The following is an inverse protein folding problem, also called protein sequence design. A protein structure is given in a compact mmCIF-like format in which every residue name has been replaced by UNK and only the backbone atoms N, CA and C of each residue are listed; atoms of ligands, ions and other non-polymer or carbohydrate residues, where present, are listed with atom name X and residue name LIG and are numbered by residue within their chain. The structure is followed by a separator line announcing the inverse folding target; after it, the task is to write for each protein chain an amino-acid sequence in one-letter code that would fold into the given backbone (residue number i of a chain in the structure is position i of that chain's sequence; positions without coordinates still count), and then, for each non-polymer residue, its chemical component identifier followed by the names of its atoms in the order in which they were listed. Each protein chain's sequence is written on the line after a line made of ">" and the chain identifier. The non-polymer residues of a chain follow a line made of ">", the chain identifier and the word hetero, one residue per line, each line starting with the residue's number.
data_IF_377965063827
#
_entry.id   IF_377965063827
#
_cell.length_a   1.000
_cell.length_b   1.000
_cell.length_c   1.000
_cell.angle_alpha   90.00
_cell.angle_beta   90.00
_cell.angle_gamma   90.00
#
_symmetry.space_group_name_H-M   'P 1'
#
loop_
_entity.id
_entity.type
_entity.pdbx_description
1 polymer ?
#
# COMPACT_ATOMS: atom_id res chain seq x y z
N UNK A 1 -13.85 6.19 -15.55
CA UNK A 1 -12.73 5.64 -14.55
C UNK A 1 -11.88 6.53 -13.50
N UNK A 2 -11.75 6.34 -12.44
CA UNK A 2 -11.28 7.38 -11.20
C UNK A 2 -10.07 7.34 -11.61
N UNK A 3 -9.44 9.02 -11.14
CA UNK A 3 -8.55 9.21 -10.80
C UNK A 3 -7.07 8.82 -10.72
N UNK A 4 -7.57 8.08 -9.45
CA UNK A 4 -6.71 6.68 -8.34
C UNK A 4 -6.49 5.73 -9.68
N UNK A 5 -7.17 5.03 -10.29
CA UNK A 5 -7.00 3.96 -11.19
C UNK A 5 -5.93 4.36 -12.33
N UNK A 6 -6.20 5.46 -12.85
CA UNK A 6 -5.22 6.06 -14.20
C UNK A 6 -3.95 6.66 -13.34
N UNK A 7 -3.62 6.96 -12.18
CA UNK A 7 -2.63 6.83 -11.27
C UNK A 7 -2.00 5.52 -11.58
N UNK A 8 -2.70 4.27 -10.72
CA UNK A 8 -2.16 3.35 -10.38
C UNK A 8 -1.62 2.55 -11.75
N UNK A 9 -2.64 2.86 -12.90
CA UNK A 9 -1.86 2.04 -14.09
C UNK A 9 -1.02 3.20 -14.94
N UNK A 10 -0.37 4.64 -14.82
CA UNK A 10 0.84 5.20 -15.47
C UNK A 10 1.59 5.07 -14.42
N UNK A 11 1.54 4.72 -13.12
CA UNK A 11 2.76 4.25 -12.31
C UNK A 11 2.83 3.04 -12.62
N UNK A 12 2.27 1.74 -13.22
CA UNK A 12 3.20 0.54 -13.74
C UNK A 12 3.77 0.89 -15.27
N UNK A 13 3.70 1.81 -16.00
CA UNK A 13 3.82 2.38 -17.47
C UNK A 13 5.25 2.48 -16.62
N UNK A 14 5.06 3.34 -15.76
CA UNK A 14 6.54 4.29 -15.43
C UNK A 14 7.52 3.14 -15.23
N UNK A 15 7.43 2.09 -14.15
CA UNK A 15 8.16 0.90 -13.39
C UNK A 15 8.61 0.00 -14.48
N UNK A 16 7.75 -0.25 -15.46
CA UNK A 16 8.10 -1.44 -16.62
C UNK A 16 6.82 -2.27 -16.46
N UNK A 17 6.18 -2.05 -15.54
CA UNK A 17 5.05 -3.08 -15.59
C UNK A 17 4.63 -3.28 -14.14
N UNK A 18 3.25 -4.07 -13.91
CA UNK A 18 2.69 -4.35 -12.83
C UNK A 18 3.67 -4.65 -11.82
N UNK A 19 4.92 -4.50 -11.18
CA UNK A 19 5.49 -4.94 -10.32
C UNK A 19 5.47 -4.67 -8.82
N UNK A 20 5.53 -4.97 -7.92
CA UNK A 20 5.39 -4.28 -6.85
C UNK A 20 6.64 -3.91 -6.14
N UNK A 21 6.94 -2.64 -5.65
CA UNK A 21 8.05 -2.43 -5.25
C UNK A 21 8.22 -2.41 -4.29
N UNK A 22 7.61 -3.10 -3.36
CA UNK A 22 8.30 -3.74 -1.55
C UNK A 22 8.72 -4.72 -1.96
N UNK A 23 7.98 -6.03 -2.78
CA UNK A 23 9.38 -7.24 -2.63
C UNK A 23 9.52 -8.02 -4.19
N UNK A 24 9.28 -6.98 -5.33
CA UNK A 24 10.15 -6.99 -6.59
C UNK A 24 8.88 -8.05 -7.38
N UNK A 25 7.89 -8.69 -6.70
CA UNK A 25 6.77 -9.30 -7.60
C UNK A 25 6.29 -9.06 -8.93
N UNK A 26 6.27 -9.31 -10.06
CA UNK A 26 5.78 -9.20 -10.92
C UNK A 26 4.10 -9.91 -11.07
N UNK A 27 3.41 -9.21 -11.25
CA UNK A 27 2.09 -9.28 -10.89
C UNK A 27 0.89 -9.09 -12.15
N UNK A 28 -0.27 -9.70 -12.29
CA UNK A 28 -1.04 -8.92 -13.15
C UNK A 28 -1.87 -7.49 -12.46
N UNK A 29 -2.37 -7.01 -13.36
CA UNK A 29 -3.18 -5.51 -13.31
C UNK A 29 -4.10 -5.53 -12.48
N UNK A 30 -4.44 -6.76 -12.27
CA UNK A 30 -6.14 -7.04 -11.59
C UNK A 30 -5.38 -7.35 -9.64
N UNK A 31 -4.20 -8.14 -9.94
CA UNK A 31 -3.88 -8.68 -7.98
C UNK A 31 -2.78 -7.53 -7.70
N UNK A 32 -2.41 -6.40 -8.60
CA UNK A 32 -1.62 -5.52 -8.11
C UNK A 32 -2.64 -4.38 -7.25
N UNK A 33 -2.33 -3.97 -6.03
CA UNK A 33 -3.05 -2.68 -5.35
C UNK A 33 -2.29 -1.35 -6.06
N UNK A 34 -2.99 -0.42 -6.00
CA UNK A 34 -2.24 1.07 -5.56
C UNK A 34 -2.09 1.23 -4.23
N UNK A 35 -1.19 1.75 -3.83
CA UNK A 35 -1.59 2.11 -2.54
C UNK A 35 -0.58 4.15 -2.15
N UNK A 36 -1.50 4.58 -1.39
CA UNK A 36 -1.03 5.98 -1.55
C UNK A 36 0.32 6.28 -0.30
N UNK A 37 1.15 6.56 -1.29
CA UNK A 37 2.78 6.95 -0.01
C UNK A 37 2.20 7.90 0.84
N UNK A 38 1.64 9.06 0.50
CA UNK A 38 0.84 9.80 1.90
C UNK A 38 -0.67 9.93 1.67
N UNK A 39 -1.30 9.37 2.89
CA UNK A 39 -2.52 9.17 2.74
C UNK A 39 -3.52 10.31 2.64
N UNK A 40 -4.99 10.32 1.89
CA UNK A 40 -5.40 11.09 1.81
C UNK A 40 -6.03 12.09 3.02
N UNK A 41 -6.04 11.38 3.77
CA UNK A 41 -6.75 12.30 5.54
C UNK A 41 -5.58 13.39 5.41
N UNK A 42 -4.10 13.23 5.02
CA UNK A 42 -2.90 14.25 5.27
C UNK A 42 -3.29 14.81 4.20
N UNK A 43 -3.78 15.19 2.66
CA UNK A 43 -3.63 15.89 2.10
C UNK A 43 -2.86 15.45 0.60
N UNK A 44 -2.86 13.46 0.59
CA UNK A 44 -2.32 13.03 -0.37
C UNK A 44 -3.57 13.01 -1.71
N UNK A 45 -2.88 13.46 -2.97
CA UNK A 45 -3.27 13.39 -4.19
C UNK A 45 -3.30 12.43 -4.92
N UNK A 46 -4.43 12.04 -5.93
CA UNK A 46 -4.06 10.83 -6.79
C UNK A 46 -3.13 11.33 -7.45
N UNK A 47 -1.99 11.37 -7.55
CA UNK A 47 -1.11 11.20 -7.93
C UNK A 47 -0.06 10.31 -8.55
N UNK A 48 0.24 10.34 -9.83
CA UNK A 48 1.35 8.79 -9.94
C UNK A 48 2.88 8.64 -9.05
N UNK A 49 3.13 10.24 -9.17
CA UNK A 49 4.02 10.10 -7.76
C UNK A 49 3.74 9.73 -6.47
N UNK A 50 2.36 9.92 -5.83
CA UNK A 50 1.47 9.30 -4.72
C UNK A 50 1.26 7.84 -4.74
N UNK A 51 1.75 7.40 -6.01
CA UNK A 51 1.29 5.52 -6.07
C UNK A 51 2.66 4.83 -5.92
N UNK A 52 2.10 3.90 -5.33
CA UNK A 52 3.11 2.88 -5.04
C UNK A 52 2.27 1.64 -4.94
N UNK A 53 3.18 0.89 -6.09
CA UNK A 53 2.32 -0.42 -6.84
C UNK A 53 2.37 -1.46 -5.15
N UNK A 54 1.82 -2.46 -4.50
CA UNK A 54 2.04 -3.46 -3.95
C UNK A 54 1.52 -4.87 -4.10
N UNK A 55 1.60 -5.83 -3.88
CA UNK A 55 0.93 -7.22 -4.06
C UNK A 55 -0.16 -6.73 -3.08
N UNK A 56 -1.36 -7.68 -2.68
CA UNK A 56 -2.19 -7.58 -1.55
C UNK A 56 -1.61 -8.30 -0.21
N UNK A 57 -0.99 -9.19 -0.10
CA UNK A 57 0.13 -9.35 1.01
C UNK A 57 1.16 -8.24 1.33
N UNK A 58 2.17 -7.89 0.64
CA UNK A 58 2.40 -6.51 1.01
C UNK A 58 1.54 -5.17 1.38
N UNK A 59 0.60 -5.05 0.61
CA UNK A 59 -0.30 -3.85 1.37
C UNK A 59 -1.22 -4.15 2.94
N UNK A 60 -1.34 -5.62 2.99
CA UNK A 60 -2.01 -5.93 3.96
C UNK A 60 -0.75 -5.70 5.31
N UNK A 61 0.59 -6.17 4.88
CA UNK A 61 1.66 -5.66 6.17
C UNK A 61 2.06 -4.28 6.34
N UNK A 62 1.89 -3.32 5.12
CA UNK A 62 1.72 -1.87 5.79
C UNK A 62 0.92 -1.34 6.89
N UNK A 63 -0.10 -1.73 7.01
CA UNK A 63 -1.04 -1.50 7.91
C UNK A 63 -0.37 -1.82 9.56
N UNK A 64 0.40 -2.59 9.95
CA UNK A 64 0.92 -3.02 10.77
C UNK A 64 2.35 -3.35 11.14
N UNK A 65 3.15 -2.50 10.22
CA UNK A 65 4.66 -2.77 10.64
C UNK A 65 5.15 -1.70 11.46
N UNK A 66 5.74 -1.35 12.48
CA UNK A 66 6.82 -0.63 13.16
C UNK A 66 8.26 -0.93 12.44
N UNK A 67 8.57 0.27 12.11
CA UNK A 67 10.04 0.88 11.23
C UNK A 67 10.94 -0.42 12.10
N UNK A 68 11.35 -1.09 11.90
CA UNK A 68 12.14 -1.81 12.25
C UNK A 68 12.57 -3.51 12.18
N UNK A 69 13.03 -4.36 11.64
CA UNK A 69 13.43 -5.27 11.54
C UNK A 69 14.08 -5.74 10.01
N UNK A 70 15.43 -6.76 9.93
CA UNK A 70 15.88 -7.06 8.89
C UNK A 70 15.36 -8.44 8.82
N UNK A 71 15.24 -8.48 7.63
CA UNK A 71 15.24 -9.60 6.17
C UNK A 71 14.02 -10.54 6.80
N UNK A 72 13.42 -10.63 5.65
CA UNK A 72 12.51 -11.80 5.89
C UNK A 72 12.36 -12.36 4.41
N UNK A 73 12.97 -13.39 4.16
CA UNK A 73 12.83 -14.45 3.24
C UNK A 73 11.39 -15.39 3.31
N UNK A 74 10.92 -15.47 2.81
CA UNK A 74 9.38 -15.67 2.87
C UNK A 74 8.88 -16.53 2.09
N UNK A 75 8.96 -17.83 1.96
CA UNK A 75 8.48 -18.69 0.75
C UNK A 75 6.98 -18.59 0.45
N UNK A 76 7.09 -18.91 -0.56
CA UNK A 76 6.31 -18.74 -1.81
C UNK A 76 4.48 -19.66 -1.53
N UNK A 77 4.27 -20.49 -0.70
CA UNK A 77 3.23 -21.12 -0.73
C UNK A 77 2.74 -21.42 0.45
N UNK A 78 1.20 -20.71 0.41
CA UNK A 78 0.09 -21.42 1.54
C UNK A 78 -0.94 -20.38 0.75
N UNK A 79 -2.04 -21.57 0.26
CA UNK A 79 -3.32 -21.13 0.30
C UNK A 79 -4.00 -20.85 0.90
N UNK A 80 -5.28 -20.38 0.58
CA UNK A 80 -6.89 -20.25 1.07
C UNK A 80 -7.38 -19.87 2.04
N UNK A 81 -8.18 -18.81 2.42
CA UNK A 81 -9.44 -18.29 3.12
C UNK A 81 -8.99 -18.15 4.85
N UNK A 82 -8.99 -16.84 5.15
CA UNK A 82 -10.23 -16.62 6.15
C UNK A 82 -10.70 -15.92 5.77
N UNK A 83 -12.13 -15.58 5.43
CA UNK A 83 -12.60 -13.95 5.00
C UNK A 83 -13.62 -13.41 6.44
N UNK A 84 -12.81 -13.00 7.34
CA UNK A 84 -13.56 -12.31 8.15
C UNK A 84 -12.82 -11.21 9.11
N UNK A 85 -13.34 -9.91 9.63
CA UNK A 85 -13.20 -8.74 9.94
C UNK A 85 -12.38 -7.71 9.02
N UNK A 86 -13.08 -7.10 8.26
CA UNK A 86 -12.36 -5.60 8.21
C UNK A 86 -13.35 -4.87 9.50
N UNK A 87 -12.87 -5.25 9.85
CA UNK A 87 -13.07 -3.68 10.93
C UNK A 87 -12.32 -2.53 10.51
N UNK A 88 -13.15 -1.30 10.03
CA UNK A 88 -12.54 0.09 9.40
C UNK A 88 -11.78 0.82 10.59
N UNK A 89 -10.67 0.29 10.14
CA UNK A 89 -9.27 0.47 11.10
C UNK A 89 -9.63 2.28 10.25
N UNK A 90 -9.07 3.21 11.45
CA UNK A 90 -9.71 4.68 10.79
C UNK A 90 -8.15 4.86 10.71
N UNK A 91 -7.35 5.42 9.57
CA UNK A 91 -5.93 6.12 9.15
C UNK A 91 -5.02 6.17 10.64
N UNK A 92 -4.49 5.11 10.79
CA UNK A 92 -3.72 5.02 11.83
C UNK A 92 -2.67 5.22 11.25
N UNK A 93 -1.44 5.97 10.85
CA UNK A 93 -0.05 6.62 11.08
C UNK A 93 1.07 5.16 11.31
N UNK A 94 1.96 5.06 9.96
CA UNK A 94 3.65 5.04 11.06
C UNK A 94 3.60 6.51 11.98
N UNK A 95 4.26 5.93 13.16
CA UNK A 95 4.18 6.70 14.38
C UNK A 95 5.81 7.60 14.45
N UNK A 96 5.66 8.83 13.34
CA UNK A 96 7.10 9.63 13.84
C UNK A 96 6.67 10.41 14.99
N UNK A 97 7.64 9.49 15.60
CA UNK A 97 7.69 10.53 17.14
C UNK A 97 7.75 12.47 16.83
N UNK A 98 6.90 12.47 17.82
CA UNK A 98 7.07 14.07 18.80
C UNK A 98 5.69 14.71 17.69
N UNK A 99 4.65 15.24 18.42
CA UNK A 99 4.18 16.69 18.09
C UNK A 99 2.24 16.58 17.55
N UNK A 100 1.91 16.64 18.99
CA UNK A 100 0.56 16.95 19.09
C UNK A 100 0.08 17.96 18.00
N UNK A 101 -0.71 17.81 17.08
CA UNK A 101 -2.30 18.50 16.71
C UNK A 101 -3.21 17.81 15.71
N UNK A 102 -4.59 17.67 16.72
CA UNK A 102 -5.32 16.55 16.47
C UNK A 102 -5.71 17.01 15.17
N UNK A 103 -6.28 16.13 14.20
CA UNK A 103 -6.96 16.24 13.47
C UNK A 103 -8.92 16.34 13.17
N UNK A 104 -9.46 17.46 13.18
CA UNK A 104 -11.08 17.55 12.85
C UNK A 104 -11.41 17.11 11.45
N UNK A 105 -12.19 15.68 11.18
CA UNK A 105 -12.73 15.06 9.91
C UNK A 105 -12.08 15.24 8.66
#
# INVERSE_FOLDING_TARGET
>A
MSRWRKAKDKRAIQIGGYLCEVCGLQLTRRDIVGHHKRFRCYGGEDTVENCMLKCQRCEQLFDHVPQNSEGFEGDHNARRRDRRNTVDIPCQQPYVSSMQIGCPC
#
